data_IF_503002054377
#
_entry.id   IF_503002054377
#
_cell.length_a   1.000
_cell.length_b   1.000
_cell.length_c   1.000
_cell.angle_alpha   90.00
_cell.angle_beta   90.00
_cell.angle_gamma   90.00
#
_symmetry.space_group_name_H-M   'P 1'
#
loop_
_entity.id
_entity.type
_entity.pdbx_description
1 polymer ?
#
# COMPACT_ATOMS: atom_id res chain seq x y z
N UNK A 1 -6.05 -29.51 -32.37
CA UNK A 1 -5.11 -28.37 -30.99
C UNK A 1 -5.91 -27.30 -31.74
N UNK A 2 -6.34 -26.99 -30.27
CA UNK A 2 -7.41 -25.31 -30.45
C UNK A 2 -6.07 -24.48 -30.84
N UNK A 3 -7.22 -23.36 -32.21
CA UNK A 3 -6.55 -22.22 -32.95
C UNK A 3 -5.99 -21.50 -31.80
N UNK A 4 -4.59 -21.01 -32.23
CA UNK A 4 -3.92 -19.88 -31.80
C UNK A 4 -4.39 -18.83 -31.72
N UNK A 5 -5.03 -18.20 -30.46
CA UNK A 5 -5.24 -16.63 -30.46
C UNK A 5 -5.04 -16.26 -29.83
N UNK A 6 -4.57 -14.48 -30.16
CA UNK A 6 -3.54 -13.90 -29.91
C UNK A 6 -4.21 -13.74 -28.25
N UNK A 7 -5.09 -13.61 -28.11
CA UNK A 7 -6.12 -13.22 -26.41
C UNK A 7 -5.86 -14.27 -25.64
N UNK A 8 -5.45 -15.49 -26.49
CA UNK A 8 -5.17 -16.44 -25.11
C UNK A 8 -3.92 -16.75 -24.85
N UNK A 9 -2.99 -15.66 -23.69
CA UNK A 9 -1.76 -16.13 -24.39
C UNK A 9 -1.08 -17.01 -23.27
N UNK A 10 -1.94 -17.40 -22.18
CA UNK A 10 -1.86 -18.86 -21.25
C UNK A 10 -1.68 -20.37 -22.04
N UNK A 11 -1.80 -19.99 -23.01
CA UNK A 11 -2.04 -21.93 -23.85
C UNK A 11 -0.55 -22.78 -23.87
N UNK A 12 0.51 -22.14 -23.40
CA UNK A 12 1.53 -23.19 -22.82
C UNK A 12 1.07 -23.64 -21.72
N UNK A 13 2.04 -24.85 -21.20
CA UNK A 13 2.30 -25.71 -20.52
C UNK A 13 3.20 -24.79 -19.32
N UNK A 14 3.64 -23.90 -19.85
CA UNK A 14 4.68 -23.38 -18.52
C UNK A 14 4.38 -21.95 -18.72
N UNK A 15 4.67 -20.52 -17.85
CA UNK A 15 4.38 -19.18 -17.98
C UNK A 15 5.50 -19.00 -18.31
N UNK A 16 6.01 -17.93 -19.41
CA UNK A 16 7.21 -16.99 -19.49
C UNK A 16 7.57 -16.51 -18.52
N UNK A 17 9.05 -15.89 -18.16
CA UNK A 17 9.01 -14.49 -17.21
C UNK A 17 8.61 -13.48 -17.29
N UNK A 18 8.26 -13.21 -18.23
CA UNK A 18 7.43 -11.65 -18.82
C UNK A 18 6.10 -12.02 -18.64
N UNK A 19 5.54 -13.06 -19.00
CA UNK A 19 4.34 -13.13 -18.76
C UNK A 19 4.08 -13.52 -16.70
N UNK A 20 4.45 -13.93 -16.18
CA UNK A 20 4.60 -14.02 -14.85
C UNK A 20 4.78 -13.15 -14.19
N UNK A 21 5.92 -12.19 -14.68
CA UNK A 21 5.74 -10.38 -14.22
C UNK A 21 4.40 -9.86 -14.58
N UNK A 22 4.03 -9.83 -15.87
CA UNK A 22 2.73 -9.36 -16.08
C UNK A 22 1.23 -9.61 -15.25
N UNK A 23 1.66 -10.87 -14.80
CA UNK A 23 0.04 -11.42 -14.23
C UNK A 23 0.68 -10.84 -12.91
N UNK A 24 1.22 -10.35 -12.28
CA UNK A 24 1.55 -10.02 -10.94
C UNK A 24 1.52 -11.46 -10.30
N UNK A 25 1.30 -12.32 -10.30
CA UNK A 25 0.91 -13.84 -9.52
C UNK A 25 2.09 -14.21 -8.81
N UNK A 26 1.79 -14.41 -7.41
CA UNK A 26 2.85 -15.47 -6.70
C UNK A 26 3.79 -13.95 -5.87
N UNK A 27 4.82 -14.21 -5.35
CA UNK A 27 5.63 -13.49 -4.16
C UNK A 27 6.95 -12.82 -5.55
N UNK A 28 6.22 -11.61 -6.02
CA UNK A 28 7.18 -10.50 -6.30
C UNK A 28 8.39 -9.86 -5.82
N UNK A 29 9.61 -10.09 -6.56
CA UNK A 29 10.85 -9.21 -5.96
C UNK A 29 11.14 -8.00 -6.98
N UNK A 30 10.82 -6.91 -6.78
CA UNK A 30 11.67 -6.03 -7.50
C UNK A 30 12.04 -4.63 -6.46
N UNK A 31 13.22 -4.16 -7.75
CA UNK A 31 13.96 -2.99 -6.72
C UNK A 31 13.04 -1.68 -6.94
N UNK A 32 12.35 -1.12 -5.44
CA UNK A 32 11.69 -0.35 -5.56
C UNK A 32 12.53 1.06 -5.58
N UNK A 33 11.88 1.73 -6.38
CA UNK A 33 12.39 3.44 -6.45
C UNK A 33 12.41 4.01 -5.23
N UNK A 34 13.49 5.15 -5.00
CA UNK A 34 13.03 5.85 -4.06
C UNK A 34 11.77 6.26 -3.35
N UNK A 35 11.53 6.72 -4.65
CA UNK A 35 9.80 7.66 -4.77
C UNK A 35 8.72 6.32 -4.50
N UNK A 36 9.02 5.15 -4.03
CA UNK A 36 8.12 3.72 -3.38
C UNK A 36 8.48 4.12 -2.32
N UNK A 37 9.43 4.44 -1.20
CA UNK A 37 9.65 4.87 0.31
C UNK A 37 8.89 5.96 0.62
N UNK A 38 8.09 5.89 1.57
CA UNK A 38 7.49 7.20 2.46
C UNK A 38 8.86 7.44 2.64
N UNK A 39 9.17 9.62 2.77
CA UNK A 39 10.34 10.18 3.53
C UNK A 39 10.17 9.65 5.10
N UNK A 40 11.50 10.96 5.98
CA UNK A 40 10.91 10.41 7.29
C UNK A 40 9.89 11.53 7.72
N UNK A 41 9.60 12.87 7.03
CA UNK A 41 9.52 14.13 7.02
C UNK A 41 7.58 14.40 7.20
N UNK A 42 7.31 13.77 6.23
CA UNK A 42 5.85 13.78 6.30
C UNK A 42 4.74 13.07 7.42
N UNK A 43 3.32 13.55 7.71
CA UNK A 43 2.41 12.88 8.80
C UNK A 43 2.08 11.57 8.68
N UNK A 44 2.29 10.20 9.45
CA UNK A 44 1.75 8.88 9.05
C UNK A 44 0.66 9.07 8.32
N UNK A 45 -0.79 10.11 9.09
CA UNK A 45 -2.12 9.85 8.19
C UNK A 45 -2.36 10.76 6.81
N UNK A 46 -1.97 12.03 7.04
CA UNK A 46 -1.75 12.85 5.78
C UNK A 46 -0.76 12.44 4.48
N UNK A 47 -0.26 11.91 4.75
CA UNK A 47 1.38 12.28 3.89
C UNK A 47 1.80 13.70 3.74
N UNK A 48 1.28 14.27 3.97
CA UNK A 48 1.48 16.28 3.97
C UNK A 48 2.63 16.76 5.33
N UNK A 49 3.08 17.85 5.20
CA UNK A 49 3.79 17.99 6.26
C UNK A 49 3.32 18.71 7.26
N UNK A 50 4.33 18.33 8.64
CA UNK A 50 3.44 18.32 9.44
C UNK A 50 3.47 19.73 10.03
N UNK A 51 2.16 19.62 10.89
CA UNK A 51 1.59 20.96 11.46
C UNK A 51 1.75 20.54 13.33
N UNK A 52 2.30 20.82 13.96
CA UNK A 52 2.31 20.71 15.46
C UNK A 52 2.48 19.57 15.50
N UNK A 53 3.61 19.07 15.76
CA UNK A 53 3.95 17.61 15.61
C UNK A 53 4.00 17.21 16.80
N UNK A 54 3.39 15.80 17.00
CA UNK A 54 3.11 14.80 17.90
C UNK A 54 3.85 13.87 17.52
N UNK A 55 4.73 13.04 18.44
CA UNK A 55 5.62 11.44 18.83
C UNK A 55 4.41 10.51 19.54
N UNK A 56 4.07 8.86 18.48
CA UNK A 56 3.84 8.22 19.40
C UNK A 56 4.95 7.43 20.50
N UNK A 57 4.76 7.13 21.15
CA UNK A 57 5.71 5.93 22.21
C UNK A 57 6.52 4.53 21.10
N UNK A 58 5.57 4.38 19.96
CA UNK A 58 6.29 3.69 18.39
C UNK A 58 7.40 4.35 17.40
N UNK A 59 7.68 5.81 17.68
CA UNK A 59 8.19 6.51 16.98
C UNK A 59 7.58 6.91 15.87
N UNK A 60 6.29 7.40 15.76
CA UNK A 60 5.41 7.75 14.91
C UNK A 60 5.23 9.42 14.46
N UNK A 61 5.27 9.85 13.77
CA UNK A 61 5.55 11.46 13.69
C UNK A 61 4.00 11.58 13.14
N UNK A 62 3.09 12.36 13.75
CA UNK A 62 1.66 12.64 13.15
C UNK A 62 1.53 14.54 13.72
N UNK A 63 0.85 15.07 12.51
CA UNK A 63 0.16 15.98 12.69
C UNK A 63 -0.50 15.82 14.59
N UNK A 64 -1.02 16.66 15.27
CA UNK A 64 -1.95 16.98 16.11
C UNK A 64 -3.35 16.90 16.42
N UNK A 65 -3.96 17.43 15.43
CA UNK A 65 -5.23 17.46 14.95
C UNK A 65 -5.83 16.34 13.98
N UNK A 66 -4.75 15.53 13.28
CA UNK A 66 -4.92 14.08 12.30
C UNK A 66 -5.16 13.10 13.54
N UNK A 67 -4.02 12.89 14.38
CA UNK A 67 -4.62 11.89 15.71
C UNK A 67 -5.56 12.05 16.25
N UNK A 68 -5.98 13.51 16.98
CA UNK A 68 -7.50 13.50 17.71
C UNK A 68 -8.69 13.30 16.47
N UNK A 69 -8.66 13.51 15.02
CA UNK A 69 -9.62 13.15 14.33
C UNK A 69 -9.24 11.19 14.02
N UNK A 70 -8.13 10.79 14.03
CA UNK A 70 -8.54 9.49 13.97
C UNK A 70 -8.84 8.50 15.01
N UNK A 71 -8.67 9.11 16.45
CA UNK A 71 -8.93 8.40 17.81
C UNK A 71 -10.74 8.64 17.98
N UNK A 72 -10.88 9.79 17.57
CA UNK A 72 -12.69 9.93 17.47
C UNK A 72 -13.18 8.78 16.16
N UNK A 73 -12.71 8.87 15.26
CA UNK A 73 -13.63 8.01 14.21
C UNK A 73 -13.38 6.70 14.89
N UNK A 74 -12.20 5.98 15.34
CA UNK A 74 -12.19 4.73 15.93
C UNK A 74 -13.04 4.17 17.15
N UNK A 75 -13.22 5.36 17.94
CA UNK A 75 -14.16 5.46 19.31
C UNK A 75 -15.66 5.27 18.71
N UNK A 76 -15.79 6.27 17.64
CA UNK A 76 -17.36 6.09 16.59
C UNK A 76 -17.02 4.70 16.39
N UNK A 77 -16.52 4.16 15.44
CA UNK A 77 -16.50 3.11 14.74
C UNK A 77 -16.76 1.73 15.76
N UNK A 78 -15.91 1.64 16.98
CA UNK A 78 -15.91 0.93 18.46
C UNK A 78 -17.30 0.71 18.43
N UNK A 79 -18.10 1.74 18.52
CA UNK A 79 -19.75 2.10 19.54
C UNK A 79 -20.36 1.77 18.23
N UNK A 80 -20.50 1.34 16.92
CA UNK A 80 -21.09 1.19 15.78
C UNK A 80 -21.23 -0.08 15.67
N UNK A 81 -20.13 -1.03 16.56
CA UNK A 81 -20.22 -2.51 16.26
C UNK A 81 -19.76 -3.35 17.59
N UNK A 82 -20.20 -2.15 18.59
CA UNK A 82 -20.79 -3.22 19.79
C UNK A 82 -22.26 -2.83 20.19
#
# INVERSE_FOLDING_TARGET
MPQRHSKNNNYLAFCTHEEKLKLGYGTQRERLGRDSIRPFDPCCLRLEHLIDPLFCQKGHLLCKECILECLLAQKKDIKRYL
#
